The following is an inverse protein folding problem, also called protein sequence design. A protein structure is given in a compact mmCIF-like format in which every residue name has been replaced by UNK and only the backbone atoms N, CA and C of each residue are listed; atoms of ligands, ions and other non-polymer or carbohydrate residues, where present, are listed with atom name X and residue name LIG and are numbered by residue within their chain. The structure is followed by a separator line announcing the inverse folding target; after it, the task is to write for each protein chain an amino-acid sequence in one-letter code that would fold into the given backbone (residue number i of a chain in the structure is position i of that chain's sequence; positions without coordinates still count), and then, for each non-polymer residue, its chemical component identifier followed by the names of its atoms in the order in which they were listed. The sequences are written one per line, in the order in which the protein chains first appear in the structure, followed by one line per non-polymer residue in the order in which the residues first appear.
data_IF_956066149825
#
_entry.id   IF_956066149825
#
_cell.length_a   1.000
_cell.length_b   1.000
_cell.length_c   1.000
_cell.angle_alpha   90.00
_cell.angle_beta   90.00
_cell.angle_gamma   90.00
#
_symmetry.space_group_name_H-M   'P 1'
#
loop_
_entity.id
_entity.type
_entity.pdbx_description
1 polymer ?
#
# COMPACT_ATOMS: atom_id res chain seq x y z
N UNK A 1 22.85 -12.08 -6.81
CA UNK A 1 22.45 -12.55 -8.37
C UNK A 1 20.82 -13.17 -7.82
N UNK A 2 21.34 -14.39 -6.97
CA UNK A 2 19.61 -15.58 -6.73
C UNK A 2 18.69 -14.66 -5.67
N UNK A 3 19.47 -13.43 -5.26
CA UNK A 3 18.40 -12.88 -4.31
C UNK A 3 17.09 -12.21 -4.95
N UNK A 4 17.02 -11.96 -5.65
CA UNK A 4 15.72 -11.71 -6.60
C UNK A 4 14.90 -12.89 -6.56
N UNK A 5 14.88 -14.15 -6.28
CA UNK A 5 14.46 -15.12 -5.98
C UNK A 5 13.86 -15.30 -4.88
N UNK A 6 15.09 -14.74 -3.93
CA UNK A 6 14.86 -15.02 -2.49
C UNK A 6 13.76 -14.40 -1.87
N UNK A 7 13.60 -13.21 -2.81
CA UNK A 7 12.98 -12.24 -2.18
C UNK A 7 11.18 -12.34 -2.61
N UNK A 8 11.10 -12.95 -3.71
CA UNK A 8 9.91 -13.22 -4.55
C UNK A 8 9.43 -14.75 -3.59
N UNK A 9 10.06 -15.48 -2.93
CA UNK A 9 10.19 -16.30 -1.62
C UNK A 9 9.34 -15.94 -0.92
N UNK A 10 10.27 -15.06 -0.11
CA UNK A 10 10.03 -14.60 1.12
C UNK A 10 8.25 -14.16 1.10
N UNK A 11 8.32 -13.39 -0.01
CA UNK A 11 6.83 -13.14 0.35
C UNK A 11 5.39 -14.09 -0.08
N UNK A 12 6.41 -15.04 -0.57
CA UNK A 12 4.81 -16.42 -0.60
C UNK A 12 5.12 -17.31 0.36
N UNK A 13 5.72 -17.12 1.27
CA UNK A 13 6.19 -17.98 2.28
C UNK A 13 5.53 -17.77 3.37
N UNK A 14 4.80 -16.94 3.48
CA UNK A 14 3.89 -16.09 4.98
C UNK A 14 2.87 -17.09 4.98
N UNK A 15 3.55 -17.25 6.15
CA UNK A 15 2.08 -18.89 6.72
C UNK A 15 0.70 -18.68 6.61
N UNK A 16 -0.17 -19.22 6.01
CA UNK A 16 -1.76 -18.78 6.28
C UNK A 16 -1.65 -18.86 8.17
N UNK A 17 -2.91 -18.14 8.34
CA UNK A 17 -3.44 -17.30 9.40
C UNK A 17 -4.67 -18.41 9.68
N UNK A 18 -4.16 -19.09 11.13
CA UNK A 18 -5.35 -20.06 11.94
C UNK A 18 -6.58 -19.48 11.83
N UNK A 19 -7.50 -20.54 11.62
CA UNK A 19 -8.89 -20.09 11.94
C UNK A 19 -9.27 -19.25 12.99
N UNK A 20 -10.03 -18.45 12.61
CA UNK A 20 -9.69 -17.54 13.67
C UNK A 20 -9.25 -16.46 14.33
N UNK A 21 -8.36 -15.81 13.63
CA UNK A 21 -7.04 -15.72 13.84
C UNK A 21 -7.53 -13.92 13.56
N UNK A 22 -7.07 -12.90 13.82
CA UNK A 22 -7.13 -11.54 13.70
C UNK A 22 -5.49 -11.14 12.76
N UNK A 23 -5.77 -9.65 12.83
CA UNK A 23 -4.33 -8.87 12.58
C UNK A 23 -3.28 -9.28 13.46
N UNK A 24 -1.83 -9.57 12.74
CA UNK A 24 -0.79 -9.42 13.46
C UNK A 24 -0.57 -8.05 14.25
N UNK A 25 -0.21 -8.92 15.29
CA UNK A 25 0.55 -8.10 16.44
C UNK A 25 1.11 -6.98 15.37
N UNK A 26 2.11 -7.15 14.85
CA UNK A 26 3.80 -6.44 13.76
C UNK A 26 2.43 -5.65 13.19
N UNK A 27 1.71 -5.43 12.65
CA UNK A 27 0.86 -5.54 11.39
C UNK A 27 -0.27 -3.79 12.30
N UNK A 28 -0.40 -4.36 13.17
CA UNK A 28 -1.60 -3.46 14.28
C UNK A 28 -0.59 -2.34 14.58
N UNK A 29 0.83 -3.11 15.35
CA UNK A 29 1.11 -1.54 15.71
C UNK A 29 1.78 -0.80 14.59
N UNK A 30 2.20 -1.49 13.58
CA UNK A 30 2.74 -0.55 12.33
C UNK A 30 1.78 0.14 11.95
N UNK A 31 0.14 -0.16 11.80
CA UNK A 31 -0.68 0.75 11.84
C UNK A 31 -1.12 2.13 12.94
N UNK A 32 -0.56 1.59 14.10
CA UNK A 32 -0.96 2.28 15.05
C UNK A 32 0.09 3.50 14.83
N UNK A 33 1.00 3.02 14.40
CA UNK A 33 2.85 3.97 14.53
C UNK A 33 2.19 5.30 13.27
N UNK A 34 1.66 4.34 11.96
CA UNK A 34 1.36 5.03 10.97
C UNK A 34 0.47 6.38 11.11
N UNK A 35 -0.83 5.87 11.68
CA UNK A 35 -1.94 6.97 12.08
C UNK A 35 -1.44 7.90 13.26
N UNK A 36 -0.61 7.45 13.92
CA UNK A 36 -0.26 8.19 14.82
C UNK A 36 0.73 9.68 14.74
N UNK A 37 1.30 10.16 13.68
CA UNK A 37 2.10 10.41 13.08
C UNK A 37 1.40 11.63 11.47
N UNK A 38 0.26 11.38 11.64
CA UNK A 38 -0.73 11.47 10.32
C UNK A 38 -2.10 12.13 10.91
N UNK A 39 -2.45 13.43 10.17
CA UNK A 39 -4.24 13.64 10.66
C UNK A 39 -4.89 13.06 9.34
N UNK A 40 -5.97 13.23 10.08
CA UNK A 40 -7.18 13.12 9.11
C UNK A 40 -7.20 11.56 8.60
N UNK A 41 -6.40 10.72 9.37
CA UNK A 41 -6.57 9.09 8.80
C UNK A 41 -8.24 8.70 8.90
N UNK A 42 -8.13 7.95 7.55
CA UNK A 42 -9.00 6.67 7.58
C UNK A 42 -9.14 5.51 7.16
N UNK A 43 -9.60 4.61 7.59
CA UNK A 43 -9.39 3.32 7.15
C UNK A 43 -10.36 2.97 6.14
N UNK A 44 -10.07 2.09 5.26
CA UNK A 44 -10.67 1.34 4.10
C UNK A 44 -10.65 0.07 3.97
N UNK A 45 -11.86 -0.52 4.56
CA UNK A 45 -11.27 -2.38 4.74
C UNK A 45 -11.90 -3.16 3.16
N UNK A 46 -11.15 -3.71 2.84
CA UNK A 46 -11.22 -4.80 1.33
C UNK A 46 -10.85 -5.97 1.39
N UNK A 47 -12.32 -6.28 0.53
CA UNK A 47 -12.88 -7.45 1.02
C UNK A 47 -11.97 -8.63 0.72
N UNK A 48 -12.14 -9.97 1.44
CA UNK A 48 -11.38 -11.04 0.97
C UNK A 48 -11.39 -11.30 -0.25
N UNK A 49 -10.46 -11.90 -0.97
CA UNK A 49 -10.71 -11.88 -2.45
C UNK A 49 -10.16 -13.80 -2.25
N UNK A 50 -10.34 -14.42 -3.49
CA UNK A 50 -9.82 -16.30 -4.01
C UNK A 50 -8.44 -16.01 -3.37
N UNK A 51 -7.54 -14.79 -3.94
CA UNK A 51 -6.41 -14.48 -3.70
C UNK A 51 -5.32 -13.95 -2.60
N UNK A 52 -6.51 -13.11 -1.71
CA UNK A 52 -6.08 -12.41 -0.98
C UNK A 52 -6.81 -12.35 0.68
N UNK A 53 -6.62 -12.19 1.62
CA UNK A 53 -6.83 -11.93 2.85
C UNK A 53 -7.65 -10.48 2.78
N UNK A 54 -8.62 -10.48 3.31
CA UNK A 54 -9.01 -9.09 4.12
C UNK A 54 -8.07 -8.09 4.53
N UNK A 55 -7.82 -6.77 4.03
CA UNK A 55 -7.25 -5.96 4.31
C UNK A 55 -7.72 -4.84 4.78
N UNK A 56 -7.03 -3.85 5.41
CA UNK A 56 -7.49 -2.82 5.59
C UNK A 56 -6.34 -1.43 4.81
N UNK A 57 -6.69 -0.72 4.54
CA UNK A 57 -5.62 0.80 3.57
C UNK A 57 -6.16 2.22 4.59
N UNK A 58 -5.46 2.65 5.22
CA UNK A 58 -5.12 3.45 5.61
C UNK A 58 -4.65 5.13 4.90
N UNK A 59 -5.47 5.89 4.77
CA UNK A 59 -5.48 7.27 3.96
C UNK A 59 -5.27 8.17 4.62
N UNK A 60 -4.05 9.17 4.68
CA UNK A 60 -4.27 10.42 5.72
C UNK A 60 -4.60 11.36 4.98
N UNK A 61 -4.64 12.97 5.53
CA UNK A 61 -5.23 13.93 5.22
C UNK A 61 -4.69 14.27 3.61
N UNK A 62 -3.55 13.92 3.46
CA UNK A 62 -2.71 14.01 2.13
C UNK A 62 -2.66 13.04 0.78
N UNK A 63 -3.77 12.10 1.29
CA UNK A 63 -3.85 11.03 0.23
C UNK A 63 -3.03 10.04 0.67
N UNK A 64 -1.98 10.58 1.00
CA UNK A 64 -0.63 9.00 1.13
C UNK A 64 -1.41 7.83 2.25
N UNK A 65 -1.37 6.59 1.60
CA UNK A 65 -1.86 5.46 2.32
C UNK A 65 -0.51 4.51 2.43
N UNK A 66 -1.33 3.31 2.90
CA UNK A 66 -0.70 2.19 3.14
C UNK A 66 -1.56 1.11 3.60
N UNK A 67 -1.16 -0.54 3.31
CA UNK A 67 -2.38 -1.36 3.76
C UNK A 67 -1.59 -2.17 4.47
N UNK A 68 -2.44 -3.18 5.30
CA UNK A 68 -2.27 -4.35 6.10
C UNK A 68 -3.30 -5.04 5.99
N UNK A 69 -2.64 -6.70 5.95
CA UNK A 69 -4.04 -8.17 6.05
C UNK A 69 -4.48 -7.44 7.41
N UNK A 70 -5.69 -8.27 7.84
CA UNK A 70 -6.33 -8.02 8.80
C UNK A 70 -7.40 -9.22 9.21
N UNK A 71 -7.02 -10.48 8.35
CA UNK A 71 -6.92 -11.99 9.01
C UNK A 71 -8.83 -11.52 8.08
N UNK A 72 -9.67 -10.97 8.72
CA UNK A 72 -11.32 -11.26 8.61
C UNK A 72 -11.61 -10.36 9.59
N UNK A 73 -12.97 -10.71 9.49
CA UNK A 73 -14.03 -9.42 10.53
C UNK A 73 -13.55 -9.18 11.94
N UNK A 74 -12.80 -9.90 12.35
CA UNK A 74 -12.49 -9.77 14.29
C UNK A 74 -11.51 -8.67 13.50
N UNK A 75 -10.40 -8.74 12.84
CA UNK A 75 -9.73 -7.57 12.59
C UNK A 75 -10.17 -6.11 12.21
N UNK A 76 -11.26 -6.01 11.89
CA UNK A 76 -12.01 -4.69 11.45
C UNK A 76 -12.03 -4.12 12.86
N UNK A 77 -12.71 -4.77 14.12
CA UNK A 77 -12.71 -4.12 15.26
C UNK A 77 -11.55 -3.91 15.67
N UNK A 78 -10.87 -5.15 15.99
CA UNK A 78 -9.18 -4.71 16.50
C UNK A 78 -8.44 -3.39 15.51
N UNK A 79 -8.54 -3.04 14.84
CA UNK A 79 -8.33 -2.09 13.99
C UNK A 79 -8.65 -0.77 14.59
N UNK A 80 -10.15 -0.61 14.23
CA UNK A 80 -11.09 0.07 15.03
C UNK A 80 -10.71 0.69 16.63
N UNK A 81 -10.38 -0.49 17.66
CA UNK A 81 -10.44 -0.20 18.59
C UNK A 81 -8.82 0.43 19.37
N UNK A 82 -8.12 -0.31 17.95
CA UNK A 82 -6.64 -0.05 18.73
C UNK A 82 -5.96 1.32 17.71
N UNK A 83 -5.98 1.49 16.61
CA UNK A 83 -6.04 2.85 15.77
C UNK A 83 -6.83 3.98 16.05
N UNK A 84 -8.37 3.60 16.29
CA UNK A 84 -9.28 5.15 16.72
C UNK A 84 -9.33 5.90 15.58
N UNK A 85 -9.51 4.92 14.49
CA UNK A 85 -10.03 6.10 13.17
C UNK A 85 -11.37 5.29 12.28
N UNK A 86 -11.96 6.12 11.77
CA UNK A 86 -13.31 5.71 11.15
C UNK A 86 -13.21 4.40 10.18
N UNK A 87 -13.55 3.85 10.22
CA UNK A 87 -13.64 2.53 9.13
C UNK A 87 -14.40 2.70 8.31
N UNK A 88 -14.32 2.74 6.87
CA UNK A 88 -15.26 2.63 5.58
C UNK A 88 -15.17 1.15 5.35
N UNK A 89 -16.14 0.83 3.98
CA UNK A 89 -15.89 -0.35 3.42
C UNK A 89 -15.79 -0.14 1.78
N UNK A 90 -14.32 -0.25 1.13
CA UNK A 90 -14.46 0.13 0.12
C UNK A 90 -14.86 -0.60 -0.93
N UNK A 91 -15.64 -1.21 -0.89
CA UNK A 91 -16.76 -1.68 -1.92
C UNK A 91 -17.90 -0.74 -1.91
N UNK A 92 -18.01 -0.08 -0.28
CA UNK A 92 -19.14 0.92 -0.64
C UNK A 92 -18.89 2.04 -1.37
N UNK A 93 -17.71 2.74 -0.27
CA UNK A 93 -17.34 4.44 -0.41
C UNK A 93 -16.73 4.22 -1.64
N UNK A 94 -15.64 3.33 -1.98
CA UNK A 94 -14.77 3.85 -2.66
C UNK A 94 -13.65 4.13 -2.06
N UNK A 95 -12.78 4.48 -2.68
CA UNK A 95 -11.44 4.88 -1.79
C UNK A 95 -11.56 6.50 -2.13
N UNK A 96 -10.86 7.47 -1.17
CA UNK A 96 -10.85 8.99 -1.25
C UNK A 96 -10.48 9.48 -2.63
N UNK A 97 -11.20 10.43 -2.64
CA UNK A 97 -10.57 11.31 -4.05
C UNK A 97 -9.32 12.10 -3.63
N UNK A 98 -8.61 12.38 -2.53
CA UNK A 98 -7.35 12.71 -2.35
C UNK A 98 -6.34 11.41 -2.35
N UNK A 99 -6.90 9.95 -2.20
CA UNK A 99 -5.95 9.01 -2.40
C UNK A 99 -6.01 8.90 -4.41
N UNK A 100 -6.77 9.00 -4.75
CA UNK A 100 -6.03 8.28 -5.76
C UNK A 100 -6.25 9.59 -6.75
N UNK A 101 -6.01 11.19 -6.58
CA UNK A 101 -5.02 12.17 -7.24
C UNK A 101 -4.09 11.82 -6.65
N UNK A 102 -3.70 11.67 -5.62
CA UNK A 102 -1.84 11.17 -5.08
C UNK A 102 -1.37 10.27 -6.30
N UNK A 103 -1.82 8.90 -6.49
CA UNK A 103 -1.70 8.01 -6.81
C UNK A 103 -1.79 8.49 -8.14
N UNK A 104 -2.55 9.33 -8.71
CA UNK A 104 -2.26 9.74 -9.93
C UNK A 104 -1.17 10.71 -10.66
N UNK A 105 -1.18 11.38 -9.38
CA UNK A 105 0.19 12.64 -9.84
C UNK A 105 1.30 11.68 -9.58
N UNK A 106 1.65 10.62 -8.50
CA UNK A 106 3.09 10.32 -8.29
C UNK A 106 3.14 9.01 -9.70
N UNK A 107 2.26 8.48 -10.52
CA UNK A 107 2.28 8.29 -11.57
C UNK A 107 2.99 8.91 -12.53
N UNK A 108 1.98 10.11 -12.74
CA UNK A 108 2.72 11.34 -13.66
C UNK A 108 4.43 11.48 -13.17
N UNK A 109 4.39 11.63 -11.98
CA UNK A 109 5.81 12.41 -12.05
C UNK A 109 6.91 11.38 -12.38
N UNK A 110 6.31 9.86 -12.38
CA UNK A 110 7.23 8.83 -12.77
C UNK A 110 7.45 8.88 -13.42
N UNK A 111 6.68 9.07 -14.47
CA UNK A 111 6.27 8.97 -16.09
C UNK A 111 7.32 10.04 -16.12
N UNK A 112 7.24 10.91 -15.98
CA UNK A 112 8.38 12.50 -16.40
C UNK A 112 9.67 11.78 -16.55
N UNK A 113 10.07 11.53 -15.18
CA UNK A 113 11.70 11.44 -14.65
C UNK A 113 11.94 9.77 -15.47
N UNK A 114 10.91 9.06 -15.85
CA UNK A 114 11.97 7.84 -16.86
C UNK A 114 11.61 8.30 -18.01
N UNK A 115 10.94 9.51 -18.83
CA UNK A 115 10.95 10.13 -20.12
C UNK A 115 12.26 10.97 -20.08
N UNK A 116 12.59 11.86 -18.91
CA UNK A 116 13.64 12.71 -18.63
C UNK A 116 15.05 11.50 -18.59
N UNK A 117 14.92 10.32 -18.10
CA UNK A 117 16.27 9.87 -18.42
C UNK A 117 16.43 9.17 -19.33
N UNK A 118 15.37 8.34 -20.24
CA UNK A 118 15.29 7.98 -21.90
C UNK A 118 16.17 9.72 -22.68
N UNK A 119 15.43 10.24 -22.12
CA UNK A 119 16.29 11.48 -23.43
C UNK A 119 17.65 11.70 -23.41
N UNK A 120 18.24 12.26 -21.71
CA UNK A 120 19.15 11.73 -21.44
C UNK A 120 19.99 10.42 -22.35
N UNK A 121 19.58 9.58 -22.01
CA UNK A 121 20.61 8.45 -22.33
C UNK A 121 20.82 8.38 -24.15
N UNK A 122 19.48 9.37 -25.08
CA UNK A 122 19.68 9.08 -26.32
C UNK A 122 20.92 9.77 -26.58
N UNK A 123 20.88 11.70 -25.87
CA UNK A 123 21.44 12.00 -26.73
C UNK A 123 23.03 11.71 -26.11
N UNK A 124 22.93 11.07 -24.57
CA UNK A 124 25.01 10.61 -24.82
C UNK A 124 25.23 9.66 -25.67
N UNK A 125 24.13 8.85 -26.29
CA UNK A 125 24.56 7.66 -27.12
C UNK A 125 25.04 8.92 -28.59
N UNK A 126 24.13 9.47 -29.19
CA UNK A 126 24.24 10.36 -29.94
C UNK A 126 25.63 10.89 -30.12
N UNK A 127 26.31 11.52 -28.82
CA UNK A 127 27.52 12.20 -28.34
C UNK A 127 28.23 10.92 -28.97
N UNK A 128 28.31 10.14 -28.29
CA UNK A 128 29.10 9.12 -28.26
C UNK A 128 29.80 8.51 -29.76
N UNK A 129 28.56 8.54 -30.61
CA UNK A 129 28.64 8.04 -31.91
C UNK A 129 29.47 9.06 -33.03
N UNK A 130 30.45 10.10 -32.28
CA UNK A 130 30.62 10.95 -33.04
C UNK A 130 29.64 12.46 -33.46
N UNK A 131 29.12 12.46 -33.12
CA UNK A 131 28.06 13.25 -33.59
C UNK A 131 28.06 15.03 -32.89
#
# INVERSE_FOLDING_TARGET
MFNLFGRNKNSSTRPPRAPGETIRSKDLTYLQQWASTRKGVEGFVEPETIVNEMSVVLVDSEGEWTRRRIGGPKGIDKVAQSVGIPLYFAEETGYPQRMRDRIERDRLIKKRLEQRERRAQFEQRRAEQGE
#
